data_IF_588493660992
#
_entry.id   IF_588493660992
#
_cell.length_a   1.000
_cell.length_b   1.000
_cell.length_c   1.000
_cell.angle_alpha   90.00
_cell.angle_beta   90.00
_cell.angle_gamma   90.00
#
_symmetry.space_group_name_H-M   'P 1'
#
loop_
_entity.id
_entity.type
_entity.pdbx_description
1 polymer ?
#
# COMPACT_ATOMS: atom_id res chain seq x y z
N UNK A 1 -12.41 -16.19 27.74
CA UNK A 1 -12.75 -15.51 26.43
C UNK A 1 -13.13 -15.70 24.87
N UNK A 2 -13.82 -15.19 24.09
CA UNK A 2 -14.38 -15.65 22.91
C UNK A 2 -13.53 -15.25 21.89
N UNK A 3 -13.15 -16.19 20.63
CA UNK A 3 -12.32 -15.64 19.72
C UNK A 3 -13.68 -15.67 18.12
N UNK A 4 -13.49 -14.68 17.22
CA UNK A 4 -14.29 -14.69 16.32
C UNK A 4 -13.85 -15.84 15.27
N UNK A 5 -14.97 -16.71 14.55
CA UNK A 5 -14.47 -18.01 13.86
C UNK A 5 -13.57 -17.72 12.76
N UNK A 6 -12.96 -16.68 12.30
CA UNK A 6 -11.80 -16.51 10.99
C UNK A 6 -10.82 -16.57 12.36
N UNK A 7 -10.84 -15.84 13.00
CA UNK A 7 -9.13 -16.32 13.44
C UNK A 7 -8.80 -17.34 14.88
N UNK A 8 -10.41 -18.17 14.84
CA UNK A 8 -9.88 -19.42 14.89
C UNK A 8 -9.36 -20.34 14.28
N UNK A 9 -9.72 -20.27 12.83
CA UNK A 9 -9.33 -21.16 11.86
C UNK A 9 -7.77 -20.61 11.55
N UNK A 10 -7.78 -19.24 11.50
CA UNK A 10 -5.94 -18.58 11.50
C UNK A 10 -5.19 -19.68 12.57
N UNK A 11 -5.76 -20.11 13.85
CA UNK A 11 -5.04 -20.41 14.82
C UNK A 11 -4.87 -22.04 14.77
N UNK A 12 -5.97 -22.45 14.04
CA UNK A 12 -5.76 -23.66 13.77
C UNK A 12 -5.01 -24.30 12.62
N UNK A 13 -4.39 -23.21 11.66
CA UNK A 13 -3.87 -23.34 10.67
C UNK A 13 -2.08 -22.61 11.01
N UNK A 14 -2.26 -22.58 12.29
CA UNK A 14 -0.79 -22.17 13.15
C UNK A 14 -0.62 -20.38 12.38
N UNK A 15 -1.22 -19.95 11.76
CA UNK A 15 -0.62 -18.52 11.37
C UNK A 15 -0.95 -17.60 12.84
N UNK A 16 -1.67 -17.99 13.28
CA UNK A 16 -1.49 -16.78 14.71
C UNK A 16 -1.43 -17.73 15.73
N UNK A 17 -1.18 -17.43 17.15
CA UNK A 17 -0.81 -18.02 18.17
C UNK A 17 -2.48 -17.25 19.11
N UNK A 18 -3.41 -18.07 19.31
CA UNK A 18 -4.54 -17.66 20.33
C UNK A 18 -4.45 -18.25 21.13
N UNK A 19 -3.82 -17.13 22.62
CA UNK A 19 -3.86 -17.85 24.31
C UNK A 19 -5.21 -17.50 24.85
N UNK A 20 -6.05 -18.42 25.14
CA UNK A 20 -7.51 -18.30 25.65
C UNK A 20 -7.30 -18.14 27.29
N UNK A 21 -6.83 -17.23 27.27
CA UNK A 21 -6.49 -16.47 28.83
C UNK A 21 -6.91 -15.12 29.06
N UNK A 22 -7.17 -14.32 30.14
CA UNK A 22 -7.27 -12.93 30.70
C UNK A 22 -5.81 -12.46 30.48
N UNK A 23 -5.76 -11.17 30.30
CA UNK A 23 -4.52 -10.32 30.17
C UNK A 23 -4.02 -10.60 31.40
N UNK A 24 -2.64 -10.65 31.31
CA UNK A 24 -1.41 -10.93 32.38
C UNK A 24 -0.10 -10.39 32.04
N UNK A 25 0.89 -9.83 33.01
CA UNK A 25 1.87 -8.65 32.24
C UNK A 25 2.70 -9.83 31.52
N UNK A 26 2.70 -10.96 32.38
CA UNK A 26 3.44 -12.25 31.17
C UNK A 26 3.28 -12.72 29.90
N UNK A 27 2.12 -12.46 29.68
CA UNK A 27 1.57 -12.18 27.98
C UNK A 27 2.97 -11.77 27.48
N UNK A 28 3.19 -10.06 28.09
CA UNK A 28 4.01 -9.17 27.12
C UNK A 28 5.33 -9.98 26.72
N UNK A 29 6.45 -9.98 25.58
CA UNK A 29 8.07 -10.70 25.94
C UNK A 29 8.41 -9.65 25.16
N UNK A 30 9.70 -9.52 25.45
CA UNK A 30 10.29 -8.45 24.38
C UNK A 30 10.81 -9.25 23.30
N UNK A 31 10.39 -10.29 22.96
CA UNK A 31 10.66 -10.61 21.42
C UNK A 31 9.53 -9.92 20.51
N UNK A 32 8.38 -9.50 21.14
CA UNK A 32 7.04 -8.96 20.57
C UNK A 32 8.15 -7.41 20.44
N UNK A 33 7.59 -6.84 18.81
CA UNK A 33 7.74 -5.75 17.93
C UNK A 33 6.60 -4.75 18.45
N UNK A 34 5.40 -5.07 18.48
CA UNK A 34 4.43 -4.26 18.59
C UNK A 34 3.54 -4.93 19.32
N UNK A 35 2.27 -4.02 20.29
CA UNK A 35 1.51 -4.46 21.09
C UNK A 35 0.09 -3.28 20.56
N UNK A 36 -1.02 -4.13 20.90
CA UNK A 36 -2.10 -3.36 20.45
C UNK A 36 -3.43 -3.98 21.96
N UNK A 37 -3.70 -2.70 22.68
CA UNK A 37 -4.58 -2.62 23.70
C UNK A 37 -6.05 -2.33 22.74
N UNK A 38 -6.56 -3.45 22.52
CA UNK A 38 -7.79 -3.13 21.80
C UNK A 38 -9.22 -3.77 22.30
N UNK A 39 -9.04 -3.51 23.95
CA UNK A 39 -10.13 -3.81 24.65
C UNK A 39 -11.00 -2.71 25.02
N UNK A 40 -12.41 -2.73 25.37
CA UNK A 40 -13.23 -2.25 25.71
C UNK A 40 -13.38 -1.32 27.15
N UNK A 41 -12.47 -2.17 27.88
CA UNK A 41 -11.50 -1.74 29.50
C UNK A 41 -10.15 -0.87 29.22
N UNK A 42 -10.45 0.88 29.41
CA UNK A 42 -9.56 1.54 29.34
C UNK A 42 -8.49 1.56 30.35
N UNK A 43 -8.89 1.04 31.58
CA UNK A 43 -8.00 0.80 32.81
C UNK A 43 -7.07 -0.74 32.12
N UNK A 44 -7.20 -1.24 31.50
CA UNK A 44 -6.75 -2.38 31.35
C UNK A 44 -6.00 -2.44 29.68
N UNK A 45 -6.07 -1.25 29.07
CA UNK A 45 -5.43 -0.89 27.56
C UNK A 45 -4.21 -0.19 28.42
N UNK A 46 -4.21 0.83 29.56
CA UNK A 46 -3.17 1.39 30.07
C UNK A 46 -2.55 0.40 30.72
N UNK A 47 -2.65 -0.63 31.26
CA UNK A 47 -2.01 -1.59 31.73
C UNK A 47 -1.39 -1.73 30.69
N UNK A 48 -2.04 -2.76 29.58
CA UNK A 48 -0.70 -3.51 28.73
C UNK A 48 -0.02 -2.15 28.09
N UNK A 49 -0.27 -0.92 27.92
CA UNK A 49 0.32 0.24 27.43
C UNK A 49 2.07 0.12 28.46
N UNK A 50 1.65 0.37 30.11
CA UNK A 50 2.41 0.54 30.78
C UNK A 50 3.29 -0.68 30.69
N UNK A 51 3.17 -2.25 30.55
CA UNK A 51 3.87 -3.33 30.54
C UNK A 51 4.88 -3.25 29.71
N UNK A 52 3.96 -2.86 28.18
CA UNK A 52 4.99 -2.89 27.00
C UNK A 52 5.97 -1.79 26.74
N UNK A 53 5.55 -0.33 27.65
CA UNK A 53 6.85 0.36 27.38
C UNK A 53 7.65 0.46 28.47
N UNK A 54 7.68 -0.63 29.54
CA UNK A 54 8.76 -1.27 30.58
C UNK A 54 9.61 -1.73 29.55
N UNK A 55 8.94 -2.88 28.53
CA UNK A 55 10.07 -3.43 28.08
C UNK A 55 10.67 -3.00 26.35
N UNK A 56 10.18 -1.74 26.40
CA UNK A 56 10.60 -0.99 25.14
C UNK A 56 9.86 -1.35 23.83
N UNK A 57 8.92 -1.67 23.62
CA UNK A 57 7.83 -2.36 22.87
C UNK A 57 7.20 -1.21 22.51
N UNK A 58 6.77 -1.24 20.67
CA UNK A 58 5.58 -0.20 20.44
C UNK A 58 4.46 -0.63 20.86
N UNK A 59 3.60 0.68 21.28
CA UNK A 59 2.47 0.32 22.08
C UNK A 59 1.04 0.72 20.99
N UNK A 60 0.19 0.28 20.22
CA UNK A 60 -1.03 0.75 20.20
C UNK A 60 -2.33 1.04 20.97
N UNK A 61 -2.95 1.70 21.77
CA UNK A 61 -4.30 1.83 22.67
C UNK A 61 -4.99 2.66 21.66
N UNK A 62 -6.27 1.50 21.65
CA UNK A 62 -7.48 1.59 20.72
C UNK A 62 -7.93 3.16 21.15
N UNK A 63 -8.32 3.88 20.03
CA UNK A 63 -9.67 5.36 20.88
C UNK A 63 -8.58 6.01 21.76
N UNK A 64 -6.81 6.04 22.37
CA UNK A 64 -6.29 6.45 23.02
C UNK A 64 -5.15 6.75 22.47
N UNK A 65 -4.76 8.31 21.49
CA UNK A 65 -4.19 8.96 21.08
C UNK A 65 -2.94 9.55 22.07
N UNK A 66 -2.73 9.70 23.00
CA UNK A 66 -1.58 9.83 24.29
C UNK A 66 -0.79 8.29 24.47
N UNK A 67 -1.53 7.10 24.38
CA UNK A 67 -1.12 6.26 24.74
C UNK A 67 -0.42 5.35 23.22
N UNK A 68 -0.41 6.21 21.95
CA UNK A 68 0.42 5.42 21.04
C UNK A 68 1.32 6.03 21.15
N UNK A 69 2.86 4.67 20.54
CA UNK A 69 3.69 4.75 19.86
C UNK A 69 3.45 5.58 18.29
N UNK A 70 2.24 4.17 17.77
CA UNK A 70 1.64 4.45 16.25
C UNK A 70 0.39 4.82 16.01
N UNK A 71 0.01 4.87 15.14
CA UNK A 71 -1.58 5.07 14.21
C UNK A 71 -1.60 3.95 12.83
N UNK A 72 -2.64 3.16 13.39
CA UNK A 72 -2.97 2.66 11.64
C UNK A 72 -3.53 3.64 10.59
N UNK A 73 -3.04 3.72 10.02
CA UNK A 73 -3.01 4.64 8.50
C UNK A 73 -4.29 3.91 7.84
N UNK A 74 -5.10 4.46 7.27
CA UNK A 74 -6.46 4.09 6.45
C UNK A 74 -5.47 3.80 5.05
N UNK A 75 -5.70 2.41 4.63
CA UNK A 75 -5.18 1.69 3.38
C UNK A 75 -5.45 1.52 2.46
N UNK A 76 -4.97 1.67 0.85
CA UNK A 76 -5.47 1.22 -0.36
C UNK A 76 -4.19 -0.28 -0.66
N UNK A 77 -4.58 -0.91 -0.91
CA UNK A 77 -4.08 -2.09 -1.09
C UNK A 77 -4.42 -2.29 -2.45
N UNK A 78 -3.04 -3.02 -3.57
CA UNK A 78 -3.21 -3.36 -4.96
C UNK A 78 -2.00 -4.41 -5.58
N UNK A 79 -1.89 -5.51 -4.48
CA UNK A 79 -0.67 -6.50 -4.39
C UNK A 79 0.11 -5.59 -3.99
N UNK A 80 1.54 -5.77 -4.74
CA UNK A 80 2.31 -4.83 -4.38
C UNK A 80 2.58 -3.45 -4.05
N UNK A 81 1.59 -2.55 -4.39
CA UNK A 81 1.30 -1.59 -4.24
C UNK A 81 0.03 -1.26 -2.82
N UNK A 82 0.75 -0.24 -2.21
CA UNK A 82 0.53 -0.13 -0.73
C UNK A 82 0.47 1.54 -0.66
N UNK A 83 -0.89 2.00 -0.89
CA UNK A 83 -0.84 3.68 -0.19
C UNK A 83 -1.47 3.41 1.20
N UNK A 84 -0.64 4.58 2.18
CA UNK A 84 -1.12 4.43 3.43
C UNK A 84 -1.35 6.18 3.27
N UNK A 85 -2.72 6.75 4.33
CA UNK A 85 -3.29 7.75 4.36
C UNK A 85 -3.35 7.71 5.95
N UNK A 86 -2.73 9.00 6.17
CA UNK A 86 -3.17 9.52 8.02
C UNK A 86 -3.58 10.62 7.71
N UNK A 87 -3.82 11.18 9.38
CA UNK A 87 -4.11 12.39 9.63
C UNK A 87 -3.57 12.73 10.96
N UNK A 88 -2.74 11.87 11.05
CA UNK A 88 -2.34 11.95 12.70
C UNK A 88 -3.47 11.37 13.76
N UNK A 89 -4.21 11.34 13.25
CA UNK A 89 -5.29 10.80 14.35
C UNK A 89 -6.30 11.96 14.46
N UNK A 90 -6.31 13.29 13.92
CA UNK A 90 -6.91 14.42 13.77
C UNK A 90 -8.48 14.21 13.03
N UNK A 91 -8.46 13.42 12.32
CA UNK A 91 -9.70 13.17 11.31
C UNK A 91 -9.82 12.04 10.51
N UNK A 92 -10.19 10.86 10.99
CA UNK A 92 -10.53 10.20 10.24
C UNK A 92 -11.45 9.70 9.02
N UNK A 93 -12.48 10.65 9.40
CA UNK A 93 -13.73 10.65 8.09
C UNK A 93 -13.23 11.59 7.39
N UNK A 94 -11.98 12.19 7.55
CA UNK A 94 -11.20 12.89 6.21
C UNK A 94 -10.32 11.80 5.75
N UNK A 95 -9.47 11.04 6.48
CA UNK A 95 -8.85 10.17 5.89
C UNK A 95 -9.52 9.06 4.76
N UNK A 96 -11.04 8.81 5.48
CA UNK A 96 -11.63 8.25 4.75
C UNK A 96 -11.96 8.72 3.43
N UNK A 97 -12.72 9.69 3.30
CA UNK A 97 -12.54 10.32 1.75
C UNK A 97 -11.94 10.77 0.86
N UNK A 98 -10.68 10.87 1.65
CA UNK A 98 -9.60 11.18 0.40
C UNK A 98 -9.33 9.70 -0.19
N UNK A 99 -9.06 8.51 0.93
CA UNK A 99 -9.20 6.89 0.41
C UNK A 99 -10.03 6.84 -0.54
N UNK A 100 -11.18 6.94 -0.42
CA UNK A 100 -12.23 6.66 -1.29
C UNK A 100 -12.10 7.70 -2.74
N UNK A 101 -11.54 9.00 -3.09
CA UNK A 101 -11.38 9.59 -3.83
C UNK A 101 -9.90 9.07 -4.44
N UNK A 102 -8.80 8.73 -3.57
CA UNK A 102 -8.07 7.77 -4.45
C UNK A 102 -7.89 6.69 -4.89
N UNK A 103 -9.44 5.74 -4.19
CA UNK A 103 -9.82 4.29 -5.23
C UNK A 103 -9.83 4.88 -6.24
N UNK A 104 -11.02 5.60 -6.76
CA UNK A 104 -11.75 5.82 -8.01
C UNK A 104 -10.16 6.73 -9.22
N UNK A 105 -9.30 6.83 -8.65
CA UNK A 105 -8.05 7.65 -10.02
C UNK A 105 -7.42 6.52 -10.02
N UNK A 106 -6.80 5.24 -8.84
CA UNK A 106 -5.91 4.02 -9.47
C UNK A 106 -6.47 3.24 -9.68
N UNK A 107 -5.73 2.88 -11.05
CA UNK A 107 -5.72 1.75 -11.85
C UNK A 107 -6.09 0.55 -11.30
N UNK A 108 -6.77 -0.51 -11.78
CA UNK A 108 -7.20 -2.05 -10.87
C UNK A 108 -5.78 -2.79 -11.15
N UNK A 109 -5.58 -2.49 -12.24
CA UNK A 109 -4.52 -3.39 -12.77
C UNK A 109 -2.93 -2.96 -11.87
N UNK A 110 -3.01 -1.89 -10.94
CA UNK A 110 -1.38 -1.34 -11.10
C UNK A 110 -0.64 -2.67 -9.96
N UNK A 111 -0.94 -3.01 -9.20
CA UNK A 111 -0.96 -4.66 -8.82
C UNK A 111 -0.38 -5.40 -9.69
N UNK A 112 -1.03 -5.88 -10.80
CA UNK A 112 -0.60 -6.74 -11.63
C UNK A 112 1.05 -6.03 -12.57
N UNK A 113 0.36 -5.09 -12.71
CA UNK A 113 2.13 -4.19 -13.21
C UNK A 113 3.02 -4.38 -12.21
N UNK A 114 2.94 -3.67 -11.40
CA UNK A 114 4.17 -4.00 -10.11
C UNK A 114 4.32 -5.60 -10.15
N UNK A 115 3.78 -6.25 -9.62
CA UNK A 115 4.16 -7.68 -9.74
C UNK A 115 4.90 -8.04 -11.43
N UNK A 116 4.54 -7.54 -12.23
CA UNK A 116 5.34 -8.02 -13.43
C UNK A 116 6.82 -7.58 -13.18
N UNK A 117 6.54 -5.62 -13.37
CA UNK A 117 7.75 -5.44 -12.97
C UNK A 117 8.75 -5.90 -12.00
N UNK A 118 8.70 -6.17 -11.36
CA UNK A 118 9.77 -7.10 -9.90
C UNK A 118 10.11 -8.66 -10.93
N UNK A 119 9.14 -9.06 -11.28
CA UNK A 119 9.73 -9.99 -11.84
C UNK A 119 10.54 -9.56 -13.56
N UNK A 120 10.71 -8.87 -13.70
CA UNK A 120 11.63 -8.34 -14.80
C UNK A 120 13.23 -7.91 -14.23
N UNK A 121 12.56 -7.56 -13.04
CA UNK A 121 14.08 -7.03 -12.36
C UNK A 121 15.80 -7.59 -13.03
N UNK A 122 15.43 -8.73 -13.16
CA UNK A 122 17.18 -9.81 -13.52
C UNK A 122 17.21 -9.22 -15.01
N UNK A 123 16.28 -9.34 -15.64
CA UNK A 123 16.57 -9.55 -17.05
C UNK A 123 16.88 -7.89 -17.52
N UNK A 124 16.12 -7.28 -17.26
CA UNK A 124 16.26 -5.71 -17.23
C UNK A 124 17.44 -4.63 -17.02
N UNK A 125 17.70 -5.87 -16.18
CA UNK A 125 19.70 -5.04 -16.04
C UNK A 125 20.61 -5.99 -16.67
N UNK A 126 20.21 -7.55 -17.45
CA UNK A 126 21.15 -7.66 -18.34
C UNK A 126 20.83 -6.97 -19.59
N UNK A 127 19.28 -6.76 -19.80
CA UNK A 127 19.07 -5.53 -21.30
C UNK A 127 19.52 -4.23 -21.00
N UNK A 128 19.96 -3.59 -19.52
CA UNK A 128 20.80 -2.29 -19.60
C UNK A 128 21.33 -1.84 -18.58
N UNK A 129 22.45 -1.83 -18.58
CA UNK A 129 23.59 -2.37 -17.66
C UNK A 129 23.47 -0.93 -16.62
N UNK A 130 23.39 0.22 -17.16
CA UNK A 130 22.94 1.32 -16.43
C UNK A 130 21.53 1.87 -15.51
N UNK A 131 21.65 2.31 -14.60
CA UNK A 131 20.56 2.59 -13.62
C UNK A 131 19.53 3.52 -14.88
N UNK A 132 20.09 4.46 -15.29
CA UNK A 132 19.79 5.80 -16.08
C UNK A 132 18.70 5.19 -17.24
N UNK A 133 19.22 4.12 -17.81
CA UNK A 133 18.98 3.26 -19.12
C UNK A 133 17.77 2.67 -18.85
N UNK A 134 17.60 2.03 -17.35
CA UNK A 134 16.74 1.03 -16.79
C UNK A 134 15.74 2.21 -16.27
N UNK A 135 15.99 3.22 -15.47
CA UNK A 135 15.01 4.58 -15.73
C UNK A 135 14.06 4.66 -16.91
N UNK A 136 15.10 5.22 -17.91
CA UNK A 136 14.29 5.76 -18.77
C UNK A 136 13.51 4.41 -19.40
N UNK A 137 13.34 3.41 -19.50
CA UNK A 137 12.82 2.18 -20.56
C UNK A 137 11.78 2.12 -19.15
N UNK A 138 11.56 2.25 -18.14
CA UNK A 138 10.37 1.56 -17.15
C UNK A 138 9.28 3.16 -17.17
N UNK A 139 10.15 4.28 -17.26
CA UNK A 139 9.37 5.78 -17.85
C UNK A 139 8.44 5.24 -18.74
N UNK A 140 9.28 4.91 -19.95
CA UNK A 140 8.68 4.66 -21.61
C UNK A 140 7.97 3.74 -21.19
N UNK A 141 7.84 2.69 -21.01
CA UNK A 141 7.02 1.55 -20.94
C UNK A 141 5.56 1.91 -19.78
N UNK A 142 5.95 2.48 -18.95
CA UNK A 142 4.88 2.39 -17.43
C UNK A 142 3.84 4.17 -18.45
N UNK A 143 4.30 5.00 -19.27
CA UNK A 143 3.79 6.13 -19.98
C UNK A 143 2.66 5.86 -20.76
N UNK A 144 2.93 4.48 -21.42
CA UNK A 144 2.04 4.07 -22.52
C UNK A 144 1.19 3.83 -21.86
N UNK A 145 0.09 4.40 -22.63
CA UNK A 145 -1.58 4.07 -22.89
C UNK A 145 -1.91 3.18 -22.41
N UNK A 146 -1.29 2.28 -23.29
CA UNK A 146 -1.70 0.52 -23.48
C UNK A 146 -1.44 0.02 -21.65
N UNK A 147 -0.69 0.35 -21.00
CA UNK A 147 -0.31 -0.13 -19.63
C UNK A 147 -1.59 0.29 -18.72
N UNK A 148 -2.53 1.23 -19.09
CA UNK A 148 -3.72 1.71 -18.20
C UNK A 148 -4.79 0.50 -18.57
N UNK A 149 -5.11 -0.30 -19.78
CA UNK A 149 -6.05 -1.08 -19.96
C UNK A 149 -5.67 -2.66 -20.41
N UNK A 150 -4.44 -3.06 -19.96
CA UNK A 150 -4.04 -4.25 -19.68
C UNK A 150 -4.66 -4.95 -18.17
N UNK A 151 -5.42 -5.61 -18.64
CA UNK A 151 -6.05 -6.74 -17.66
C UNK A 151 -5.23 -8.42 -17.17
N UNK A 152 -3.65 -8.82 -17.65
CA UNK A 152 -3.63 -9.64 -18.05
C UNK A 152 -1.82 -9.72 -17.80
N UNK A 153 -1.24 -11.07 -17.72
CA UNK A 153 0.04 -11.10 -17.63
C UNK A 153 0.69 -11.09 -18.76
N UNK A 154 0.38 -11.94 -19.78
CA UNK A 154 0.72 -12.39 -21.50
C UNK A 154 0.41 -11.00 -22.16
N UNK A 155 -0.81 -10.16 -21.81
CA UNK A 155 -0.59 -8.76 -22.46
C UNK A 155 0.91 -7.48 -21.98
N UNK A 156 1.08 -7.98 -20.77
CA UNK A 156 2.58 -7.15 -20.19
C UNK A 156 3.82 -7.81 -20.95
N UNK A 157 3.75 -9.29 -21.05
CA UNK A 157 4.98 -9.61 -21.23
C UNK A 157 5.03 -9.61 -22.74
N UNK A 158 4.13 -9.49 -23.82
CA UNK A 158 4.21 -9.20 -25.36
C UNK A 158 4.61 -7.89 -25.76
N UNK A 159 4.12 -6.72 -24.50
CA UNK A 159 4.27 -5.45 -24.66
C UNK A 159 5.75 -4.83 -24.24
N UNK A 160 6.41 -5.91 -22.87
CA UNK A 160 7.35 -5.61 -22.61
C UNK A 160 8.48 -6.24 -23.26
N UNK A 161 8.48 -7.26 -24.22
CA UNK A 161 9.52 -8.17 -25.53
C UNK A 161 8.73 -6.84 -26.89
N UNK A 162 8.16 -6.42 -26.94
CA UNK A 162 8.17 -5.27 -27.83
C UNK A 162 9.44 -4.01 -27.88
N UNK A 163 8.80 -3.41 -26.41
CA UNK A 163 9.75 -2.69 -26.37
C UNK A 163 10.78 -2.62 -25.36
N UNK A 164 11.00 -3.63 -25.47
CA UNK A 164 12.82 -3.92 -25.98
C UNK A 164 13.56 -3.93 -26.79
N UNK A 165 12.84 -4.66 -28.46
CA UNK A 165 13.13 -4.31 -29.56
C UNK A 165 13.21 -2.84 -30.10
N UNK A 166 12.01 -2.21 -29.62
CA UNK A 166 11.66 -0.54 -30.10
C UNK A 166 13.04 0.33 -29.85
N UNK A 167 14.12 0.61 -30.78
CA UNK A 167 14.53 1.45 -30.98
C UNK A 167 14.46 3.09 -30.71
N UNK A 168 14.12 3.65 -29.28
CA UNK A 168 13.13 4.79 -29.79
C UNK A 168 13.90 5.98 -29.97
N UNK A 169 14.02 6.10 -31.24
CA UNK A 169 13.97 7.72 -31.45
C UNK A 169 13.13 8.80 -30.60
N UNK A 170 13.93 9.43 -29.58
CA UNK A 170 13.42 10.20 -28.87
C UNK A 170 12.39 11.44 -29.36
N UNK A 171 11.44 10.64 -30.20
CA UNK A 171 10.11 12.34 -30.90
C UNK A 171 9.42 12.27 -29.12
N UNK A 172 9.88 13.33 -29.24
CA UNK A 172 8.90 14.34 -28.09
C UNK A 172 7.51 14.52 -28.35
N UNK A 173 6.68 13.79 -27.29
CA UNK A 173 4.72 14.12 -28.03
C UNK A 173 4.62 15.36 -27.24
N UNK A 174 3.66 16.36 -28.11
CA UNK A 174 3.63 17.45 -27.78
C UNK A 174 1.49 16.83 -27.56
N UNK A 175 1.05 17.00 -26.33
CA UNK A 175 0.02 16.88 -26.19
C UNK A 175 -0.68 18.22 -26.39
N UNK A 176 -1.83 18.67 -26.72
CA UNK A 176 -2.62 19.85 -26.92
C UNK A 176 -4.10 19.42 -26.30
N UNK A 177 -4.08 19.87 -25.14
CA UNK A 177 -5.41 19.72 -23.83
C UNK A 177 -5.97 21.15 -24.20
N UNK A 178 -7.23 20.85 -24.75
CA UNK A 178 -8.11 22.04 -24.81
C UNK A 178 -8.90 21.95 -23.27
N UNK A 179 -8.86 23.02 -22.57
CA UNK A 179 -10.48 22.86 -21.53
C UNK A 179 -11.02 24.73 -21.22
N UNK A 180 -11.94 24.38 -21.06
CA UNK A 180 -12.61 26.06 -20.27
C UNK A 180 -12.00 26.31 -19.26
N UNK A 181 -12.10 27.68 -19.12
CA UNK A 181 -11.23 28.21 -17.85
C UNK A 181 -11.49 27.50 -15.94
N UNK A 182 -12.31 26.89 -16.38
CA UNK A 182 -12.08 26.30 -15.01
C UNK A 182 -11.53 25.01 -14.95
N UNK A 183 -10.44 25.04 -14.17
CA UNK A 183 -9.60 23.81 -13.95
C UNK A 183 -10.44 22.97 -13.43
N UNK A 184 -10.89 22.63 -12.93
CA UNK A 184 -12.07 21.39 -11.98
C UNK A 184 -13.25 20.47 -12.86
N UNK A 185 -13.26 21.14 -14.38
CA UNK A 185 -13.70 20.77 -15.72
C UNK A 185 -12.83 19.74 -16.28
N UNK A 186 -11.39 19.55 -16.47
CA UNK A 186 -10.52 18.83 -16.56
C UNK A 186 -10.85 17.24 -16.72
N UNK A 187 -10.91 16.78 -18.06
CA UNK A 187 -11.37 15.23 -17.84
C UNK A 187 -10.41 14.83 -17.29
N UNK A 188 -10.88 13.58 -16.58
CA UNK A 188 -9.86 12.69 -16.01
C UNK A 188 -8.98 12.00 -16.93
N UNK A 189 -8.63 12.08 -18.18
CA UNK A 189 -7.83 11.50 -19.24
C UNK A 189 -6.95 13.02 -19.63
N UNK A 190 -7.36 13.95 -19.38
CA UNK A 190 -6.51 15.18 -19.55
C UNK A 190 -5.63 15.24 -18.73
N UNK A 191 -6.34 15.38 -17.13
CA UNK A 191 -5.36 14.85 -16.03
C UNK A 191 -4.36 13.80 -16.05
N UNK A 192 -4.55 12.87 -16.63
CA UNK A 192 -3.79 12.15 -17.03
C UNK A 192 -2.51 11.90 -17.94
N UNK A 193 -2.92 13.24 -18.82
CA UNK A 193 -1.84 13.50 -20.25
C UNK A 193 -1.02 14.68 -19.48
N UNK A 194 -0.92 15.00 -18.40
CA UNK A 194 -0.08 16.69 -17.79
C UNK A 194 0.78 15.58 -16.66
#
# INVERSE_FOLDING_TARGET
>A
PKVAPYLKELADEDKLRWVQNFYSSQLISKNYLQVWATTDNPNLNHQVHNDAKKMGILVNVVDDLPYCDFITPSMINRGRIQIAISSGGASPVLVRNIREKLETVLPQNIGLIADFGASKRNSIKESFPTVDERRKFWERFLSSSFINQVTDRDQLESYYQQSLTEQVDSEGQVTWIEFEEDVELLSMKALRLM
#
